data_IF_976154847796
#
_entry.id   IF_976154847796
#
_cell.length_a   1.000
_cell.length_b   1.000
_cell.length_c   1.000
_cell.angle_alpha   90.00
_cell.angle_beta   90.00
_cell.angle_gamma   90.00
#
_symmetry.space_group_name_H-M   'P 1'
#
loop_
_entity.id
_entity.type
_entity.pdbx_description
1 polymer ?
#
# COMPACT_ATOMS: atom_id res chain seq x y z
N UNK A 1 -0.42 27.41 -11.76
CA UNK A 1 -0.08 25.64 -12.04
C UNK A 1 0.50 25.26 -10.89
N UNK A 2 -0.15 24.46 -10.02
CA UNK A 2 0.10 24.00 -8.64
C UNK A 2 0.88 22.59 -8.90
N UNK A 3 1.88 22.26 -7.33
CA UNK A 3 2.92 21.07 -7.66
C UNK A 3 2.53 20.01 -7.30
N UNK A 4 2.71 18.96 -8.45
CA UNK A 4 2.32 17.79 -7.28
C UNK A 4 3.09 17.09 -7.21
N UNK A 5 3.15 16.66 -6.15
CA UNK A 5 3.85 15.92 -5.03
C UNK A 5 3.71 14.61 -4.23
N UNK A 6 5.00 13.74 -3.76
CA UNK A 6 4.60 12.54 -3.56
C UNK A 6 4.73 12.35 -1.56
N UNK A 7 3.90 12.09 -1.44
CA UNK A 7 3.49 12.43 0.38
C UNK A 7 4.20 11.01 0.80
N UNK A 8 4.21 10.02 0.35
CA UNK A 8 4.26 8.61 0.90
C UNK A 8 4.48 7.87 -0.16
N UNK A 9 4.89 6.34 0.16
CA UNK A 9 5.57 5.54 -0.31
C UNK A 9 5.90 4.63 0.41
N UNK A 10 5.20 2.71 0.10
CA UNK A 10 5.04 1.53 0.65
C UNK A 10 4.94 0.91 -0.32
N UNK A 11 5.35 -0.81 0.01
CA UNK A 11 5.20 -1.57 -1.10
C UNK A 11 5.34 -2.64 -0.13
N UNK A 12 4.38 -4.25 -0.65
CA UNK A 12 4.43 -5.76 0.27
C UNK A 12 5.97 -5.99 0.60
N UNK A 13 6.49 -6.77 0.55
CA UNK A 13 7.71 -8.02 0.47
C UNK A 13 7.32 -8.46 -1.20
N UNK A 14 8.10 -9.07 -1.92
CA UNK A 14 7.74 -9.36 -3.48
C UNK A 14 7.73 -11.29 -2.90
N UNK A 15 6.51 -12.37 -3.21
CA UNK A 15 6.20 -13.67 -2.67
C UNK A 15 6.90 -14.31 -4.05
N UNK A 16 7.44 -15.30 -3.19
CA UNK A 16 7.76 -16.54 -4.89
C UNK A 16 6.26 -17.15 -5.24
N UNK A 17 6.91 -17.67 -6.10
CA UNK A 17 5.22 -18.71 -6.54
C UNK A 17 5.32 -19.79 -5.56
N UNK A 18 3.96 -19.78 -5.01
CA UNK A 18 3.77 -20.78 -3.83
C UNK A 18 4.25 -20.47 -2.68
N UNK A 19 5.18 -19.75 -2.42
CA UNK A 19 5.96 -18.60 -1.08
C UNK A 19 4.67 -18.32 0.13
N UNK A 20 5.59 -17.33 0.75
CA UNK A 20 5.33 -16.91 1.83
C UNK A 20 3.68 -15.94 1.59
N UNK A 21 3.40 -15.62 0.86
CA UNK A 21 2.54 -14.29 0.71
C UNK A 21 0.99 -15.22 -0.47
N UNK A 22 1.06 -16.87 -0.82
CA UNK A 22 -0.02 -17.81 -1.33
C UNK A 22 -1.14 -17.57 -0.74
N UNK A 23 -1.43 -17.22 -0.04
CA UNK A 23 -2.49 -17.28 0.73
C UNK A 23 -3.14 -15.86 1.52
N UNK A 24 -2.97 -14.78 0.81
CA UNK A 24 -2.92 -13.77 0.53
C UNK A 24 -3.57 -13.36 -0.85
N UNK A 25 -4.69 -12.69 -1.18
CA UNK A 25 -5.79 -12.50 -2.56
C UNK A 25 -4.91 -10.87 -3.13
N UNK A 26 -4.75 -10.82 -4.24
CA UNK A 26 -3.83 -9.83 -4.88
C UNK A 26 -4.82 -8.27 -4.09
N UNK A 27 -6.43 -8.01 -3.98
CA UNK A 27 -6.72 -7.23 -3.13
C UNK A 27 -6.72 -6.97 -2.04
N UNK A 28 -5.86 -8.18 -1.14
CA UNK A 28 -6.34 -8.02 0.64
C UNK A 28 -4.57 -7.58 0.37
N UNK A 29 -3.60 -7.79 -0.47
CA UNK A 29 -2.15 -6.76 -0.33
C UNK A 29 -2.13 -5.73 -0.66
N UNK A 30 -3.20 -5.16 -1.65
CA UNK A 30 -3.53 -4.01 -1.99
C UNK A 30 -3.83 -3.38 -1.13
N UNK A 31 -4.80 -3.88 -0.20
CA UNK A 31 -5.57 -2.74 1.22
C UNK A 31 -4.65 -3.04 2.13
N UNK A 32 -3.31 -3.92 2.50
CA UNK A 32 -2.30 -3.46 3.46
C UNK A 32 -1.41 -1.92 2.30
N UNK A 33 -0.99 -2.22 1.89
CA UNK A 33 -0.26 -0.98 1.43
C UNK A 33 -0.93 0.12 1.30
N UNK A 34 -2.31 0.41 1.00
CA UNK A 34 -3.46 1.41 0.87
C UNK A 34 -3.53 2.01 2.16
N UNK A 35 -3.78 1.21 2.91
CA UNK A 35 -3.75 1.28 4.61
C UNK A 35 -2.60 2.23 4.98
N UNK A 36 -1.08 1.41 5.03
CA UNK A 36 -0.03 1.94 5.39
C UNK A 36 0.61 3.14 4.94
N UNK A 37 0.30 3.50 3.36
CA UNK A 37 0.59 4.84 3.12
C UNK A 37 -0.67 5.81 3.26
N UNK A 38 -1.44 6.02 3.35
CA UNK A 38 -2.50 6.78 3.94
C UNK A 38 -2.23 7.08 5.27
N UNK A 39 -1.51 6.41 6.36
CA UNK A 39 -1.31 5.82 7.37
C UNK A 39 0.41 6.93 7.45
N UNK A 40 1.31 6.38 6.57
CA UNK A 40 2.70 7.42 6.30
C UNK A 40 2.17 8.43 6.13
N UNK A 41 1.34 9.21 4.87
CA UNK A 41 0.97 10.56 4.29
C UNK A 41 0.39 11.29 5.75
N UNK A 42 -0.26 10.72 7.34
CA UNK A 42 -0.82 11.57 8.32
C UNK A 42 -2.55 11.61 7.23
N UNK A 43 -2.46 11.19 6.55
CA UNK A 43 -3.94 11.31 6.16
C UNK A 43 -5.71 10.59 6.67
N UNK A 44 -6.81 11.27 6.84
CA UNK A 44 -7.93 10.81 7.22
C UNK A 44 -8.39 9.87 6.12
N UNK A 45 -8.38 8.68 6.19
CA UNK A 45 -9.13 7.85 5.16
C UNK A 45 -10.37 8.12 4.86
N UNK A 46 -10.94 8.99 5.32
CA UNK A 46 -12.29 9.90 4.67
C UNK A 46 -12.65 11.10 3.73
N UNK A 47 -11.16 11.58 3.72
CA UNK A 47 -11.11 12.25 3.26
C UNK A 47 -10.82 11.60 1.53
#
# INVERSE_FOLDING_TARGET
MDDVVIISACRTPVGKFQGSLSDLGATQLGAIVVREATKRAKLDPKQ
#
